data_IF_801715186853
#
_entry.id   IF_801715186853
#
_cell.length_a   1.000
_cell.length_b   1.000
_cell.length_c   1.000
_cell.angle_alpha   90.00
_cell.angle_beta   90.00
_cell.angle_gamma   90.00
#
_symmetry.space_group_name_H-M   'P 1'
#
loop_
_entity.id
_entity.type
_entity.pdbx_description
1 polymer ?
#
# COMPACT_ATOMS: atom_id res chain seq x y z
N UNK A 1 8.93 11.75 11.19
CA UNK A 1 8.08 12.30 12.32
C UNK A 1 7.02 11.34 13.41
N UNK A 2 6.02 11.00 12.75
CA UNK A 2 5.07 9.92 13.45
C UNK A 2 5.57 8.90 14.46
N UNK A 3 6.29 8.34 14.19
CA UNK A 3 6.96 7.39 15.67
C UNK A 3 7.31 7.89 16.27
N UNK A 4 7.84 9.22 16.17
CA UNK A 4 8.75 9.93 17.53
C UNK A 4 7.34 10.20 18.44
N UNK A 5 6.31 10.67 17.42
CA UNK A 5 5.32 11.67 18.71
C UNK A 5 4.29 10.26 19.26
N UNK A 6 4.10 9.13 18.69
CA UNK A 6 3.86 7.74 18.89
C UNK A 6 4.76 7.43 20.30
N UNK A 7 5.65 7.45 20.09
CA UNK A 7 6.82 7.25 21.38
C UNK A 7 6.63 8.27 22.24
N UNK A 8 6.61 9.36 22.05
CA UNK A 8 6.51 10.95 23.13
C UNK A 8 5.04 10.30 23.93
N UNK A 9 4.34 10.44 23.00
CA UNK A 9 3.05 10.60 23.49
C UNK A 9 2.51 9.52 24.07
N UNK A 10 3.24 7.85 23.88
CA UNK A 10 2.72 7.26 25.15
C UNK A 10 3.28 7.29 26.61
N UNK A 11 4.63 7.77 26.47
CA UNK A 11 5.27 8.38 27.74
C UNK A 11 4.45 9.44 28.66
N UNK A 12 3.96 10.52 27.63
CA UNK A 12 3.15 11.61 28.30
C UNK A 12 2.05 10.72 28.97
N UNK A 13 1.05 10.14 28.52
CA UNK A 13 0.31 9.11 29.02
C UNK A 13 0.37 8.54 29.93
N UNK A 14 1.44 7.76 30.11
CA UNK A 14 1.87 6.74 31.32
C UNK A 14 2.03 7.51 32.25
N UNK A 15 2.56 9.15 32.38
CA UNK A 15 3.15 9.99 33.11
C UNK A 15 1.46 10.90 34.04
N UNK A 16 0.72 10.67 33.03
CA UNK A 16 -0.44 11.52 33.04
C UNK A 16 -1.42 10.63 34.33
N UNK A 17 -1.17 9.23 33.77
CA UNK A 17 -1.93 7.95 34.97
C UNK A 17 -1.19 8.35 36.13
N UNK A 18 -0.14 8.87 36.76
CA UNK A 18 0.56 8.76 37.83
C UNK A 18 0.46 10.04 38.33
N UNK A 19 -0.43 11.10 36.97
CA UNK A 19 -0.52 12.74 37.87
C UNK A 19 -2.24 12.61 38.12
N UNK A 20 -2.90 11.87 37.29
CA UNK A 20 -3.83 11.18 37.49
C UNK A 20 -4.46 11.02 39.08
N UNK A 21 -3.60 9.90 39.40
CA UNK A 21 -3.81 9.13 40.91
C UNK A 21 -3.08 9.94 41.84
N UNK A 22 -2.35 10.73 41.86
CA UNK A 22 -2.19 11.94 43.00
C UNK A 22 -3.06 13.27 42.75
N UNK A 23 -4.15 13.48 42.21
CA UNK A 23 -5.43 14.29 41.90
C UNK A 23 -6.29 14.41 43.25
N UNK A 24 -6.43 15.27 43.92
CA UNK A 24 -7.42 15.13 45.48
C UNK A 24 -9.03 14.61 44.50
N UNK A 25 -9.57 14.00 45.22
CA UNK A 25 -10.82 13.52 45.59
C UNK A 25 -11.80 14.84 44.92
N UNK A 26 -11.73 15.76 45.94
CA UNK A 26 -12.56 16.89 46.37
C UNK A 26 -12.60 18.02 45.14
N UNK A 27 -11.74 17.35 43.76
CA UNK A 27 -11.78 18.44 42.72
C UNK A 27 -12.22 17.54 41.71
N UNK A 28 -13.50 17.37 41.45
CA UNK A 28 -14.07 16.22 40.75
C UNK A 28 -13.90 17.11 38.96
N UNK A 29 -14.74 18.32 38.97
CA UNK A 29 -14.79 19.25 38.07
C UNK A 29 -13.18 19.03 37.47
N UNK A 30 -12.19 18.97 38.05
CA UNK A 30 -10.61 18.98 37.06
C UNK A 30 -10.31 16.97 36.75
N UNK A 31 -10.93 16.42 37.58
CA UNK A 31 -10.19 15.05 37.41
C UNK A 31 -11.26 14.97 35.97
N UNK A 32 -12.21 15.10 36.17
CA UNK A 32 -13.42 15.01 34.60
C UNK A 32 -12.88 15.61 33.69
N UNK A 33 -12.43 16.93 33.72
CA UNK A 33 -11.45 17.87 32.64
C UNK A 33 -10.18 17.10 32.40
N UNK A 34 -9.07 16.04 33.10
CA UNK A 34 -8.20 15.54 32.82
C UNK A 34 -8.82 13.88 32.22
N UNK A 35 -9.46 13.67 32.32
CA UNK A 35 -10.42 12.31 32.16
C UNK A 35 -10.50 12.37 30.82
N UNK A 36 -10.89 13.43 30.01
CA UNK A 36 -11.29 13.64 28.82
C UNK A 36 -10.60 13.99 27.86
N UNK A 37 -9.26 14.95 28.72
CA UNK A 37 -8.28 15.56 27.94
C UNK A 37 -7.72 13.87 27.03
N UNK A 38 -6.96 13.18 28.36
CA UNK A 38 -6.01 11.87 28.38
C UNK A 38 -7.32 11.34 27.49
N UNK A 39 -8.22 10.88 27.29
CA UNK A 39 -8.90 10.30 26.45
C UNK A 39 -8.87 10.73 25.15
N UNK A 40 -9.08 11.93 24.95
CA UNK A 40 -9.01 12.56 23.29
C UNK A 40 -7.73 12.16 23.02
N UNK A 41 -6.58 12.37 23.60
CA UNK A 41 -4.90 12.22 23.24
C UNK A 41 -5.29 10.90 23.31
N UNK A 42 -5.32 9.55 23.98
CA UNK A 42 -5.59 8.46 23.61
C UNK A 42 -5.73 7.78 21.87
N UNK A 43 -7.16 8.60 22.00
CA UNK A 43 -7.56 7.92 20.89
C UNK A 43 -7.04 9.07 19.42
N UNK A 44 -6.68 9.82 20.05
CA UNK A 44 -5.80 10.29 18.89
C UNK A 44 -4.30 9.81 18.38
N UNK A 45 -3.77 9.70 19.98
CA UNK A 45 -2.67 8.68 19.20
C UNK A 45 -2.55 7.20 18.46
N UNK A 46 -3.80 6.64 18.70
CA UNK A 46 -4.33 5.01 18.76
C UNK A 46 -4.23 5.56 16.69
N UNK A 47 -4.86 6.50 16.62
CA UNK A 47 -5.00 7.00 14.65
C UNK A 47 -3.99 7.36 14.29
N UNK A 48 -3.20 7.50 14.98
CA UNK A 48 -1.61 8.13 14.91
C UNK A 48 -1.03 6.81 14.45
N UNK A 49 -0.79 5.70 15.64
CA UNK A 49 -0.25 4.76 15.13
C UNK A 49 -0.60 3.79 14.43
N UNK A 50 -2.18 4.08 13.94
CA UNK A 50 -2.65 2.66 12.95
C UNK A 50 -1.96 3.61 11.92
N UNK A 51 -2.29 4.70 11.32
CA UNK A 51 -1.63 5.34 10.16
C UNK A 51 -0.49 4.93 10.22
N UNK A 52 0.39 5.31 10.66
CA UNK A 52 1.77 5.11 11.15
C UNK A 52 2.11 3.67 10.04
N UNK A 53 1.37 2.72 10.80
CA UNK A 53 1.87 0.99 10.52
C UNK A 53 1.01 0.74 9.44
N UNK A 54 0.06 1.53 8.91
CA UNK A 54 -1.05 0.96 7.33
C UNK A 54 -0.22 1.83 6.36
N UNK A 55 0.49 2.94 6.56
CA UNK A 55 1.90 3.45 5.48
C UNK A 55 2.65 2.83 5.49
N UNK A 56 3.50 2.25 6.62
CA UNK A 56 4.45 1.44 6.67
C UNK A 56 4.16 -0.13 5.60
N UNK A 57 2.63 -0.58 5.73
CA UNK A 57 2.89 -1.30 5.19
C UNK A 57 2.65 -1.55 3.91
N UNK A 58 2.31 -0.51 3.61
CA UNK A 58 2.48 -0.38 1.85
C UNK A 58 3.54 -0.08 1.38
N UNK A 59 4.45 0.29 1.84
CA UNK A 59 5.94 0.43 1.71
C UNK A 59 6.57 -0.71 1.37
N UNK A 60 6.19 -1.53 2.18
CA UNK A 60 7.03 -3.08 2.19
C UNK A 60 5.84 -3.66 1.00
N UNK A 61 4.44 -3.80 0.97
CA UNK A 61 4.27 -4.29 -0.16
C UNK A 61 4.44 -4.26 -1.08
N UNK A 62 4.52 -2.54 -1.24
CA UNK A 62 5.33 -1.99 -2.78
C UNK A 62 6.87 -2.12 -3.21
N UNK A 63 7.36 -3.17 -1.88
CA UNK A 63 8.82 -2.89 -2.29
C UNK A 63 9.14 -4.33 -2.83
N UNK A 64 8.25 -5.52 -1.92
CA UNK A 64 8.11 -6.71 -2.67
C UNK A 64 7.66 -6.55 -3.99
N UNK A 65 6.96 -6.07 -4.75
CA UNK A 65 6.41 -6.13 -5.75
C UNK A 65 7.29 -5.29 -6.50
N UNK A 66 8.07 -4.31 -6.37
CA UNK A 66 9.40 -3.67 -7.41
C UNK A 66 10.78 -4.93 -7.11
N UNK A 67 10.57 -5.56 -6.60
CA UNK A 67 11.83 -6.86 -6.20
C UNK A 67 11.64 -7.97 -7.15
N UNK A 68 9.89 -8.03 -7.75
CA UNK A 68 9.83 -9.07 -8.42
C UNK A 68 9.75 -8.92 -10.19
N UNK A 69 9.61 -7.48 -10.40
CA UNK A 69 9.59 -6.65 -11.91
C UNK A 69 10.91 -7.21 -12.30
N UNK A 70 12.46 -6.87 -11.66
CA UNK A 70 13.31 -6.63 -12.35
C UNK A 70 13.79 -8.30 -12.71
N UNK A 71 12.74 -9.15 -11.93
CA UNK A 71 13.84 -10.80 -12.07
C UNK A 71 13.30 -11.47 -14.06
N UNK A 72 12.43 -10.60 -14.90
CA UNK A 72 12.13 -11.43 -16.43
C UNK A 72 11.68 -10.75 -17.50
N UNK A 73 12.73 -9.23 -17.22
CA UNK A 73 12.41 -8.60 -18.48
C UNK A 73 13.53 -8.87 -19.08
N UNK A 74 14.13 -10.06 -19.50
CA UNK A 74 15.35 -10.52 -20.44
C UNK A 74 14.51 -11.63 -21.77
N UNK A 75 13.37 -11.19 -22.01
CA UNK A 75 12.38 -11.92 -23.02
C UNK A 75 13.67 -10.43 -24.45
N UNK A 76 13.86 -11.14 -25.02
CA UNK A 76 14.80 -10.44 -26.57
C UNK A 76 13.36 -10.99 -27.18
N UNK A 77 12.43 -10.09 -27.66
CA UNK A 77 11.87 -10.17 -28.78
C UNK A 77 12.23 -10.11 -30.54
N UNK A 78 12.18 -11.08 -30.75
CA UNK A 78 13.07 -10.98 -31.83
C UNK A 78 11.65 -10.58 -32.86
N UNK A 79 11.95 -9.37 -33.41
CA UNK A 79 10.82 -9.16 -34.25
C UNK A 79 11.30 -9.79 -35.56
N UNK A 80 10.35 -10.42 -36.07
CA UNK A 80 10.25 -11.23 -37.44
C UNK A 80 9.95 -10.16 -38.20
N UNK A 81 10.45 -9.35 -38.77
CA UNK A 81 9.56 -8.53 -40.45
C UNK A 81 9.84 -9.80 -41.51
N UNK A 82 8.62 -9.82 -41.92
CA UNK A 82 7.96 -10.82 -42.94
C UNK A 82 6.90 -9.79 -44.04
N UNK A 83 7.18 -8.85 -44.52
CA UNK A 83 6.51 -7.67 -45.13
C UNK A 83 5.50 -8.16 -46.48
N UNK A 84 4.37 -7.66 -46.36
CA UNK A 84 3.53 -7.38 -47.47
C UNK A 84 4.31 -8.11 -48.58
N UNK A 85 3.53 -8.92 -49.45
CA UNK A 85 3.94 -8.63 -50.64
C UNK A 85 2.31 -8.68 -51.38
N UNK A 86 1.66 -8.23 -52.26
CA UNK A 86 0.48 -8.31 -52.75
C UNK A 86 0.84 -8.18 -53.94
N UNK A 87 -0.06 -9.74 -55.18
CA UNK A 87 -0.48 -9.73 -56.18
C UNK A 87 0.79 -10.06 -57.07
N UNK A 88 0.83 -11.72 -57.46
CA UNK A 88 1.11 -12.03 -58.79
C UNK A 88 0.94 -13.68 -58.84
N UNK A 89 0.09 -14.08 -59.73
CA UNK A 89 -0.16 -13.48 -61.15
C UNK A 89 -1.06 -15.12 -61.71
N UNK A 90 -1.92 -15.21 -63.00
CA UNK A 90 -2.67 -15.75 -63.84
C UNK A 90 -3.46 -17.42 -63.63
N UNK A 91 -4.52 -17.44 -64.07
CA UNK A 91 -5.41 -18.40 -64.32
C UNK A 91 -4.30 -19.41 -65.40
N UNK A 92 -4.83 -20.92 -65.34
CA UNK A 92 -4.48 -21.55 -66.16
C UNK A 92 -6.17 -22.27 -66.28
N UNK A 93 -7.05 -21.50 -67.41
CA UNK A 93 -8.35 -22.73 -67.61
C UNK A 93 -7.84 -24.15 -68.23
N UNK A 94 -8.90 -24.91 -67.83
CA UNK A 94 -9.41 -26.21 -68.73
C UNK A 94 -9.28 -27.73 -68.41
N UNK A 95 -10.50 -28.14 -67.88
CA UNK A 95 -10.75 -29.71 -68.89
C UNK A 95 -9.54 -30.55 -68.36
N UNK A 96 -9.98 -31.34 -67.39
CA UNK A 96 -11.02 -32.72 -68.60
C UNK A 96 -10.79 -34.20 -67.54
N UNK A 97 -11.41 -34.82 -66.91
CA UNK A 97 -11.93 -36.37 -67.13
C UNK A 97 -11.83 -36.61 -65.20
N UNK A 98 -12.56 -37.09 -64.21
CA UNK A 98 -13.58 -38.44 -64.38
C UNK A 98 -12.50 -39.21 -64.24
N UNK A 99 -12.94 -40.14 -63.21
CA UNK A 99 -12.94 -42.13 -62.79
C UNK A 99 -12.69 -42.21 -61.58
N UNK A 100 -12.83 -42.96 -60.79
CA UNK A 100 -14.34 -43.97 -60.91
C UNK A 100 -15.00 -43.61 -59.60
#
# INVERSE_FOLDING_TARGET
>A
DAWKQIVEGRRILKWADVYGYNLPENENAKIEFFEHIKGMSQVALDKLHHSAETELGKELENGLDVVSVKKYTGVKRVSREIGDNSNQNRNTRRQSGIQV
#
